data_IF_233855079577
#
_entry.id   IF_233855079577
#
_cell.length_a   1.000
_cell.length_b   1.000
_cell.length_c   1.000
_cell.angle_alpha   90.00
_cell.angle_beta   90.00
_cell.angle_gamma   90.00
#
_symmetry.space_group_name_H-M   'P 1'
#
loop_
_entity.id
_entity.type
_entity.pdbx_description
1 polymer ?
#
# COMPACT_ATOMS: atom_id res chain seq x y z
N UNK A 1 3.57 -19.87 5.96
CA UNK A 1 4.09 -19.67 5.41
C UNK A 1 5.14 -18.17 5.73
N UNK A 2 6.32 -18.15 5.90
CA UNK A 2 6.72 -16.36 5.96
C UNK A 2 7.57 -16.17 5.23
N UNK A 3 7.57 -14.43 5.10
CA UNK A 3 7.42 -13.68 4.21
C UNK A 3 8.72 -13.24 4.37
N UNK A 4 9.80 -12.47 3.47
CA UNK A 4 11.04 -11.77 3.65
C UNK A 4 10.74 -10.31 3.18
N UNK A 5 10.86 -9.28 4.34
CA UNK A 5 11.03 -8.11 3.83
C UNK A 5 11.77 -7.01 3.70
N UNK A 6 12.36 -6.72 3.29
CA UNK A 6 13.97 -5.92 2.91
C UNK A 6 13.01 -4.17 2.64
N UNK A 7 14.05 -3.89 4.17
CA UNK A 7 13.81 -2.47 4.43
C UNK A 7 15.61 -1.69 4.98
N UNK A 8 15.60 -0.88 4.30
CA UNK A 8 16.86 -0.16 5.52
C UNK A 8 17.98 -1.12 5.05
N UNK A 9 18.26 -1.51 3.80
CA UNK A 9 19.30 -2.75 3.57
C UNK A 9 19.38 -3.79 4.55
N UNK A 10 18.48 -3.81 5.32
CA UNK A 10 18.12 -5.52 5.97
C UNK A 10 16.96 -6.09 5.26
N UNK A 11 16.84 -7.82 5.97
CA UNK A 11 16.11 -8.06 5.36
C UNK A 11 15.65 -8.91 6.55
N UNK A 12 13.83 -8.58 7.35
CA UNK A 12 13.50 -9.32 7.75
C UNK A 12 12.58 -10.28 7.68
N UNK A 13 12.17 -11.83 8.54
CA UNK A 13 11.33 -12.41 8.30
C UNK A 13 9.71 -12.08 9.26
N UNK A 14 8.93 -11.79 8.22
CA UNK A 14 7.52 -11.89 8.73
C UNK A 14 6.49 -12.96 8.92
N UNK A 15 5.56 -13.13 9.41
CA UNK A 15 4.58 -14.47 9.30
C UNK A 15 3.31 -13.94 7.93
N UNK A 16 3.38 -15.05 7.54
CA UNK A 16 2.17 -14.99 6.26
C UNK A 16 0.56 -14.23 7.45
N UNK A 17 0.14 -13.27 6.39
CA UNK A 17 -1.22 -12.32 7.44
C UNK A 17 -0.24 -10.97 7.81
N UNK A 18 1.11 -10.69 7.58
CA UNK A 18 1.57 -9.58 8.55
C UNK A 18 0.95 -8.32 7.78
N UNK A 19 0.57 -7.50 8.49
CA UNK A 19 0.32 -5.97 7.69
C UNK A 19 1.66 -5.19 8.46
N UNK A 20 2.27 -4.15 7.97
CA UNK A 20 3.30 -3.12 8.03
C UNK A 20 2.60 -1.77 7.65
N UNK A 21 2.96 -0.56 8.89
CA UNK A 21 2.69 0.71 8.92
C UNK A 21 4.43 1.53 8.25
N UNK A 22 4.16 1.93 7.01
CA UNK A 22 4.96 3.12 7.24
C UNK A 22 4.57 4.07 7.31
N UNK A 23 5.63 4.74 8.49
CA UNK A 23 4.91 6.52 8.72
C UNK A 23 6.14 7.28 8.17
N UNK A 24 5.85 8.23 7.42
CA UNK A 24 6.90 8.77 6.97
C UNK A 24 6.71 10.40 6.50
N UNK A 25 7.08 11.63 6.52
CA UNK A 25 6.47 12.87 6.12
C UNK A 25 6.29 13.13 4.79
N UNK A 26 5.98 12.15 3.84
CA UNK A 26 5.87 12.38 2.21
C UNK A 26 7.19 12.76 1.56
N UNK A 27 8.30 12.44 1.96
CA UNK A 27 9.52 12.76 1.25
C UNK A 27 9.95 11.54 -0.04
N UNK A 28 10.89 11.52 -0.85
CA UNK A 28 11.34 10.91 -2.02
C UNK A 28 11.78 9.89 -1.25
N UNK A 29 12.52 9.51 -0.24
CA UNK A 29 13.23 8.50 0.18
C UNK A 29 12.54 6.76 0.47
N UNK A 30 10.69 7.02 0.40
CA UNK A 30 9.68 6.20 0.64
C UNK A 30 9.78 5.22 -0.72
N UNK A 31 10.19 5.37 -1.93
CA UNK A 31 10.27 4.72 -2.80
C UNK A 31 10.69 4.00 -2.98
N UNK A 32 12.45 4.19 -2.40
CA UNK A 32 12.97 2.63 -2.08
C UNK A 32 12.51 1.52 -1.14
N UNK A 33 11.98 2.30 -0.64
CA UNK A 33 11.03 1.10 0.60
C UNK A 33 10.25 0.65 -0.13
N UNK A 34 8.76 0.82 -0.77
CA UNK A 34 8.25 0.25 -1.61
C UNK A 34 8.66 -0.57 -2.17
N UNK A 35 9.52 -0.68 -3.20
CA UNK A 35 10.33 -0.57 -4.54
C UNK A 35 10.82 -2.23 -3.93
N UNK A 36 11.72 -1.85 -2.96
CA UNK A 36 12.33 -2.98 -2.13
C UNK A 36 11.30 -4.11 -1.28
N UNK A 37 10.34 -3.43 -0.98
CA UNK A 37 8.88 -4.53 -0.46
C UNK A 37 8.51 -5.22 -1.68
N UNK A 38 8.39 -4.79 -2.93
CA UNK A 38 7.67 -5.35 -3.97
C UNK A 38 8.23 -6.48 -4.75
N UNK A 39 9.71 -6.14 -4.27
CA UNK A 39 10.47 -6.79 -5.32
C UNK A 39 10.60 -8.31 -4.81
N UNK A 40 11.30 -8.16 -3.34
CA UNK A 40 11.63 -9.49 -2.18
C UNK A 40 10.71 -10.71 -2.63
N UNK A 41 10.61 -11.63 -2.89
CA UNK A 41 9.86 -13.01 -2.18
C UNK A 41 8.62 -12.63 -2.70
N UNK A 42 8.30 -12.35 -4.48
CA UNK A 42 6.62 -11.97 -4.48
C UNK A 42 6.91 -12.41 -6.05
N UNK A 43 5.32 -13.31 -6.33
CA UNK A 43 4.57 -13.90 -7.46
C UNK A 43 3.83 -12.63 -7.91
N UNK A 44 3.06 -12.29 -6.77
CA UNK A 44 2.03 -11.21 -7.47
C UNK A 44 1.52 -9.91 -6.58
N UNK A 45 1.74 -8.43 -7.26
CA UNK A 45 1.67 -7.65 -6.35
C UNK A 45 0.60 -6.49 -6.76
N UNK A 46 -0.09 -6.00 -5.85
CA UNK A 46 -1.18 -5.10 -5.76
C UNK A 46 -0.63 -3.69 -5.41
N UNK A 47 -0.23 -2.86 -6.29
CA UNK A 47 -0.77 -1.37 -5.82
C UNK A 47 -1.87 -0.65 -5.91
N UNK A 48 -2.25 0.05 -4.50
CA UNK A 48 -3.11 1.23 -4.98
C UNK A 48 -2.77 2.15 -4.23
N UNK A 49 -2.87 3.15 -5.18
CA UNK A 49 -2.37 4.87 -4.92
C UNK A 49 -3.62 5.75 -4.97
N UNK A 50 -3.67 6.39 -3.74
CA UNK A 50 -4.55 7.73 -3.49
C UNK A 50 -3.95 8.45 -3.98
N UNK A 51 -2.54 8.88 -4.12
CA UNK A 51 -2.03 10.22 -4.60
C UNK A 51 -1.15 10.25 -6.38
N UNK A 52 -1.39 9.12 -6.87
CA UNK A 52 -0.51 9.15 -7.97
C UNK A 52 -1.32 8.11 -9.00
N UNK A 53 -1.58 8.09 -10.22
CA UNK A 53 -2.01 7.82 -11.80
C UNK A 53 -1.34 6.47 -11.61
N UNK A 54 -1.77 5.32 -12.36
CA UNK A 54 -1.56 3.76 -12.64
C UNK A 54 -0.04 4.47 -13.90
N UNK A 55 0.04 5.62 -14.58
CA UNK A 55 1.08 6.00 -15.11
C UNK A 55 2.34 6.32 -14.58
N UNK A 56 2.42 6.68 -13.14
CA UNK A 56 3.49 7.40 -12.38
C UNK A 56 3.55 6.10 -11.48
N UNK A 57 2.78 4.94 -11.41
CA UNK A 57 3.07 4.30 -10.75
C UNK A 57 3.98 3.25 -11.43
N UNK A 58 3.25 3.07 -12.95
CA UNK A 58 4.11 2.07 -13.57
C UNK A 58 5.73 2.36 -14.01
N UNK A 59 5.91 4.06 -13.99
CA UNK A 59 6.90 4.86 -14.13
C UNK A 59 7.99 4.40 -12.98
N UNK A 60 7.56 4.66 -11.62
CA UNK A 60 8.70 4.46 -10.78
C UNK A 60 8.75 2.85 -10.63
N UNK A 61 7.80 1.84 -10.81
CA UNK A 61 8.46 0.65 -10.96
C UNK A 61 9.12 0.61 -11.98
N UNK A 62 9.49 0.64 -12.75
CA UNK A 62 10.19 0.45 -13.89
C UNK A 62 11.65 1.58 -13.59
N UNK A 63 11.44 2.62 -13.53
CA UNK A 63 12.80 3.47 -12.75
C UNK A 63 13.73 2.55 -11.57
N UNK A 64 13.23 2.02 -10.72
CA UNK A 64 13.45 1.27 -9.57
C UNK A 64 13.99 -0.18 -10.45
N UNK A 65 13.48 -0.76 -11.49
CA UNK A 65 13.87 -1.87 -11.62
C UNK A 65 12.92 -3.36 -10.82
N UNK A 66 11.69 -2.67 -10.40
CA UNK A 66 10.11 -3.76 -10.23
C UNK A 66 9.61 -4.42 -11.51
N UNK A 67 9.43 -5.60 -11.14
CA UNK A 67 9.13 -6.72 -12.88
C UNK A 67 7.42 -6.19 -12.14
N UNK A 68 7.28 -5.24 -13.21
CA UNK A 68 5.74 -5.06 -13.77
C UNK A 68 4.75 -6.05 -14.19
N UNK A 69 5.54 -6.83 -14.88
CA UNK A 69 4.48 -8.09 -15.11
C UNK A 69 4.10 -8.79 -14.11
N UNK A 70 4.14 -8.52 -12.86
CA UNK A 70 3.58 -9.08 -11.58
C UNK A 70 2.64 -8.15 -10.75
N UNK A 71 2.87 -6.59 -11.30
CA UNK A 71 2.03 -5.85 -10.81
C UNK A 71 0.70 -5.55 -11.07
N UNK A 72 -0.61 -5.52 -10.27
CA UNK A 72 -1.96 -5.43 -10.39
C UNK A 72 -1.93 -3.96 -9.97
N UNK A 73 -2.58 -2.51 -10.33
CA UNK A 73 -2.41 -1.11 -10.10
C UNK A 73 -4.16 -0.64 -9.64
N UNK A 74 -4.21 -0.36 -8.70
CA UNK A 74 -5.33 0.35 -8.75
C UNK A 74 -5.40 1.60 -8.45
N UNK A 75 -5.70 2.30 -9.59
CA UNK A 75 -6.07 3.74 -9.91
C UNK A 75 -7.11 4.06 -9.38
N UNK A 76 -7.15 5.76 -8.38
CA UNK A 76 -8.59 5.69 -7.55
C UNK A 76 -8.59 7.26 -8.24
N UNK A 77 -7.38 7.65 -8.82
CA UNK A 77 -7.25 9.07 -9.42
C UNK A 77 -8.14 9.80 -10.98
N UNK A 78 -7.41 8.50 -11.60
CA UNK A 78 -7.94 9.24 -13.25
C UNK A 78 -8.86 9.09 -13.45
N UNK A 79 -9.90 8.36 -12.95
CA UNK A 79 -11.64 9.14 -13.41
C UNK A 79 -11.67 9.84 -12.73
N UNK A 80 -11.49 10.61 -11.26
CA UNK A 80 -11.64 11.60 -10.64
C UNK A 80 -11.15 13.14 -11.44
N UNK A 81 -10.14 13.21 -11.78
CA UNK A 81 -9.65 14.48 -12.66
C UNK A 81 -9.79 13.98 -14.21
N UNK A 82 -10.77 12.96 -14.71
CA UNK A 82 -11.13 13.27 -15.79
C UNK A 82 -9.83 12.54 -16.62
N UNK A 83 -9.20 11.99 -16.53
CA UNK A 83 -7.94 11.17 -17.13
C UNK A 83 -8.23 10.30 -18.05
N UNK A 84 -7.33 10.33 -18.87
CA UNK A 84 -7.48 9.22 -20.28
C UNK A 84 -7.05 7.93 -19.40
N UNK A 85 -7.87 7.05 -19.48
CA UNK A 85 -7.77 5.76 -18.70
C UNK A 85 -7.40 4.46 -20.30
N UNK A 86 -6.09 3.64 -19.88
CA UNK A 86 -5.59 2.82 -20.60
C UNK A 86 -6.00 1.64 -20.48
N UNK A 87 -7.36 0.68 -21.06
CA UNK A 87 -7.23 -0.38 -20.84
C UNK A 87 -5.97 -1.72 -20.88
N UNK A 88 -5.76 -2.19 -19.69
CA UNK A 88 -4.49 -2.93 -19.47
C UNK A 88 -5.19 -4.01 -17.99
N UNK A 89 -4.97 -5.48 -18.48
CA UNK A 89 -5.51 -6.48 -17.99
C UNK A 89 -5.08 -6.33 -16.49
N UNK A 90 -4.51 -5.45 -15.89
CA UNK A 90 -3.31 -5.23 -14.79
C UNK A 90 -3.52 -3.82 -14.36
N UNK A 91 -4.50 -2.84 -14.73
CA UNK A 91 -5.24 -1.75 -13.97
C UNK A 91 -6.50 -1.48 -14.15
N UNK A 92 -6.74 -1.32 -13.26
CA UNK A 92 -8.39 -1.30 -12.41
C UNK A 92 -8.54 0.19 -11.92
N UNK A 93 -9.66 0.93 -12.03
CA UNK A 93 -10.05 2.33 -11.92
C UNK A 93 -11.28 1.72 -10.74
N UNK A 94 -10.96 2.64 -9.62
CA UNK A 94 -12.08 3.45 -8.88
C UNK A 94 -12.87 4.66 -9.32
N UNK A 95 -14.17 4.85 -9.11
CA UNK A 95 -14.45 6.15 -9.00
C UNK A 95 -14.20 7.11 -9.09
N UNK A 96 -13.21 7.45 -7.45
CA UNK A 96 -12.74 8.17 -6.72
C UNK A 96 -12.50 7.80 -5.73
N UNK A 97 -11.30 8.54 -5.12
CA UNK A 97 -10.70 8.28 -4.02
C UNK A 97 -11.47 7.66 -3.02
N UNK A 98 -12.55 8.36 -2.60
CA UNK A 98 -13.41 8.50 -1.66
C UNK A 98 -14.60 6.87 -1.38
N UNK A 99 -14.23 6.35 -2.63
CA UNK A 99 -14.90 5.12 -3.11
C UNK A 99 -14.51 3.60 -2.42
N UNK A 100 -14.63 4.21 -0.94
CA UNK A 100 -13.56 3.35 0.13
C UNK A 100 -14.24 1.98 -0.42
N UNK A 101 -15.53 1.56 -0.33
CA UNK A 101 -15.80 0.28 -0.88
C UNK A 101 -15.65 -0.50 -2.30
N UNK A 102 -15.56 0.55 -3.20
CA UNK A 102 -14.82 -0.35 -4.42
C UNK A 102 -13.45 -0.62 -4.35
N UNK A 103 -12.74 0.09 -3.46
CA UNK A 103 -11.57 0.18 -2.80
C UNK A 103 -11.24 -1.33 -2.53
N UNK A 104 -11.85 -1.32 -0.92
CA UNK A 104 -11.83 -3.03 -0.94
C UNK A 104 -12.11 -3.97 -1.73
N UNK A 105 -13.14 -3.44 -2.21
CA UNK A 105 -13.38 -4.75 -3.42
C UNK A 105 -12.69 -5.36 -4.22
N UNK A 106 -11.70 -4.43 -4.83
CA UNK A 106 -11.16 -4.57 -5.94
C UNK A 106 -9.73 -5.07 -5.15
N UNK A 107 -9.10 -4.82 -3.87
CA UNK A 107 -8.56 -5.39 -3.01
C UNK A 107 -8.81 -7.24 -2.62
N UNK A 108 -10.08 -7.48 -2.42
CA UNK A 108 -10.62 -8.38 -2.78
C UNK A 108 -10.55 -9.35 -3.53
N UNK A 109 -11.14 -8.49 -5.00
CA UNK A 109 -11.16 -9.44 -6.21
C UNK A 109 -9.23 -9.83 -6.61
N UNK A 110 -8.32 -9.19 -6.21
CA UNK A 110 -6.66 -9.35 -6.40
C UNK A 110 -6.75 -10.57 -5.80
N UNK A 111 -7.22 -10.52 -4.51
CA UNK A 111 -7.06 -11.88 -3.56
C UNK A 111 -7.58 -13.27 -4.23
N UNK A 112 -9.03 -13.03 -4.49
CA UNK A 112 -8.97 -14.09 -4.92
C UNK A 112 -8.85 -14.98 -6.58
N UNK A 113 -8.35 -14.05 -7.08
CA UNK A 113 -7.91 -14.21 -8.45
C UNK A 113 -6.27 -14.61 -8.59
N UNK A 114 -5.93 -14.29 -7.83
CA UNK A 114 -4.39 -14.68 -7.70
C UNK A 114 -3.83 -15.78 -6.15
N UNK A 115 -2.90 -16.95 -7.21
CA UNK A 115 -2.14 -17.71 -6.03
C UNK A 115 -1.07 -17.41 -5.17
N UNK A 116 -0.76 -17.92 -4.64
CA UNK A 116 0.86 -17.46 -3.31
C UNK A 116 1.65 -16.01 -3.65
N UNK A 117 1.84 -16.44 -2.36
CA UNK A 117 2.75 -15.04 -2.16
C UNK A 117 2.59 -13.51 -2.80
N UNK A 118 1.38 -13.24 -1.96
CA UNK A 118 0.89 -12.03 -2.73
C UNK A 118 1.25 -10.34 -1.73
N UNK A 119 1.45 -9.63 -2.34
CA UNK A 119 1.98 -8.74 -1.61
C UNK A 119 1.05 -7.02 -1.95
N UNK A 120 0.38 -6.94 -0.90
CA UNK A 120 -0.42 -5.00 -0.96
C UNK A 120 0.60 -3.85 -0.67
N UNK A 121 0.44 -2.95 -1.88
CA UNK A 121 1.10 -1.65 -0.81
C UNK A 121 -0.06 -0.33 -1.53
N UNK A 122 -0.55 -0.09 -0.24
CA UNK A 122 -1.42 1.09 -0.46
C UNK A 122 -0.55 3.02 -0.11
N UNK A 123 -0.72 3.49 -0.80
CA UNK A 123 -0.15 4.44 -0.88
C UNK A 123 -1.06 6.02 -1.82
N UNK A 124 -1.50 6.97 -0.11
CA UNK A 124 -1.40 6.30 1.61
C UNK A 124 -2.68 6.30 1.61
N UNK A 125 -2.65 6.41 3.02
CA UNK A 125 -4.11 6.57 3.94
C UNK A 125 -4.45 7.71 4.19
N UNK A 126 -2.85 8.80 4.30
CA UNK A 126 -3.51 9.85 4.60
C UNK A 126 -4.45 10.77 3.22
N UNK A 127 -4.10 10.72 2.34
CA UNK A 127 -4.99 10.60 1.32
C UNK A 127 -6.26 10.10 1.38
N UNK A 128 -6.02 8.79 1.68
CA UNK A 128 -7.59 8.49 1.75
C UNK A 128 -8.42 9.25 2.66
N UNK A 129 -7.58 9.21 4.01
CA UNK A 129 -8.77 9.80 4.99
C UNK A 129 -9.08 11.55 4.51
N UNK A 130 -7.86 12.24 3.82
CA UNK A 130 -8.04 13.36 3.46
C UNK A 130 -9.79 13.77 2.40
N UNK A 131 -9.90 12.73 1.42
CA UNK A 131 -10.94 12.69 0.39
C UNK A 131 -12.35 12.04 0.89
N UNK A 132 -12.01 10.52 1.86
CA UNK A 132 -13.31 9.82 2.37
C UNK A 132 -13.64 10.53 4.05
N UNK A 133 -13.30 10.88 4.47
CA UNK A 133 -13.21 10.98 5.90
C UNK A 133 -12.28 10.04 7.11
N UNK A 134 -11.83 10.35 7.91
CA UNK A 134 -10.52 9.76 8.75
C UNK A 134 -11.36 8.87 9.28
N UNK A 135 -12.62 8.36 9.94
CA UNK A 135 -13.79 7.32 10.03
C UNK A 135 -13.75 6.28 9.00
N UNK A 136 -14.12 6.64 8.18
CA UNK A 136 -14.39 5.79 6.52
C UNK A 136 -12.94 4.77 6.45
N UNK A 137 -11.79 5.79 6.44
CA UNK A 137 -10.81 5.24 6.13
C UNK A 137 -10.05 4.30 6.93
N UNK A 138 -10.40 4.48 8.15
CA UNK A 138 -9.54 3.77 9.28
C UNK A 138 -10.49 2.13 8.92
N UNK A 139 -12.01 2.60 8.78
CA UNK A 139 -12.99 1.68 8.64
C UNK A 139 -12.47 0.50 7.36
N UNK A 140 -11.81 1.31 5.76
CA UNK A 140 -11.08 0.33 4.89
C UNK A 140 -9.97 0.19 5.01
N UNK A 141 -9.07 0.81 5.73
CA UNK A 141 -7.82 -0.22 6.43
C UNK A 141 -8.28 -1.56 6.92
N UNK A 142 -9.17 -1.28 8.22
CA UNK A 142 -9.61 -2.62 8.36
C UNK A 142 -9.78 -3.40 8.42
N UNK A 143 -10.24 -3.31 7.29
CA UNK A 143 -11.29 -4.25 6.35
C UNK A 143 -10.32 -4.98 5.38
N UNK A 144 -9.08 -4.25 4.64
CA UNK A 144 -7.89 -4.71 4.20
C UNK A 144 -7.15 -5.05 4.78
N UNK A 145 -6.12 -4.99 5.76
CA UNK A 145 -5.82 -5.50 7.01
C UNK A 145 -6.23 -7.05 7.47
N UNK A 146 -7.62 -7.26 7.46
CA UNK A 146 -8.59 -8.33 6.95
C UNK A 146 -8.31 -9.22 6.32
N UNK A 147 -8.03 -8.78 5.04
CA UNK A 147 -8.28 -9.25 4.04
C UNK A 147 -6.99 -9.92 3.55
N UNK A 148 -5.64 -9.25 4.42
CA UNK A 148 -4.26 -10.03 3.91
C UNK A 148 -4.01 -10.85 4.72
N UNK A 149 -4.77 -10.53 6.15
CA UNK A 149 -4.56 -11.90 7.18
C UNK A 149 -5.61 -13.38 6.46
N UNK A 150 -6.85 -13.20 6.39
CA UNK A 150 -7.69 -14.12 5.58
C UNK A 150 -6.68 -14.77 4.18
N UNK A 151 -5.92 -14.18 3.66
CA UNK A 151 -5.26 -14.53 2.43
C UNK A 151 -3.86 -15.02 2.45
N UNK A 152 -3.53 -15.06 3.83
CA UNK A 152 -1.85 -15.22 4.08
C UNK A 152 -1.21 -14.01 3.63
N UNK A 153 -1.40 -13.23 3.37
CA UNK A 153 -0.47 -12.01 2.38
C UNK A 153 -0.21 -11.49 3.11
N UNK A 154 1.11 -10.16 2.84
CA UNK A 154 1.56 -8.91 3.50
C UNK A 154 1.32 -8.06 2.95
N UNK A 155 1.45 -6.90 3.73
CA UNK A 155 1.02 -5.60 3.15
C UNK A 155 1.60 -4.30 4.10
N UNK A 156 2.16 -3.45 3.04
CA UNK A 156 2.74 -1.98 3.44
C UNK A 156 2.00 -1.00 3.04
N UNK A 157 1.33 0.12 4.29
CA UNK A 157 0.54 1.07 4.08
C UNK A 157 1.22 2.27 4.45
N UNK A 158 1.25 3.27 3.89
CA UNK A 158 1.43 4.51 3.50
C UNK A 158 0.74 5.58 4.63
N UNK A 159 1.10 6.16 5.83
CA UNK A 159 0.95 7.03 6.24
C UNK A 159 2.22 8.40 6.88
N UNK A 160 1.48 9.40 6.40
CA UNK A 160 1.62 10.92 6.98
C UNK A 160 1.64 11.50 8.39
N UNK A 161 2.50 11.06 9.02
CA UNK A 161 1.81 10.98 11.01
C UNK A 161 1.53 12.58 11.23
N UNK A 162 1.96 13.92 10.39
CA UNK A 162 2.20 15.01 10.71
C UNK A 162 1.04 15.53 9.91
N UNK A 163 -0.26 14.54 9.54
CA UNK A 163 -1.49 15.30 9.05
C UNK A 163 -2.29 14.62 10.26
N UNK A 164 -2.67 13.62 10.79
CA UNK A 164 -3.41 12.90 11.88
C UNK A 164 -2.83 13.64 13.25
N UNK A 165 -4.19 13.55 14.25
CA UNK A 165 -4.19 13.57 15.16
C UNK A 165 -3.27 12.66 16.48
N UNK A 166 -3.00 12.23 17.64
CA UNK A 166 -2.37 11.42 18.48
C UNK A 166 -3.37 10.01 18.18
N UNK A 167 -4.64 10.73 18.47
CA UNK A 167 -5.96 9.55 18.63
C UNK A 167 -5.88 8.99 17.32
N UNK A 168 -6.24 9.43 16.42
CA UNK A 168 -6.40 8.77 15.25
C UNK A 168 -4.64 8.18 14.62
N UNK A 169 -4.01 8.87 15.56
CA UNK A 169 -2.22 8.01 14.92
C UNK A 169 -2.38 6.63 15.65
N UNK A 170 -2.68 7.04 16.82
CA UNK A 170 -2.96 5.61 17.48
C UNK A 170 -3.59 4.37 17.04
N UNK A 171 -5.11 4.64 16.81
CA UNK A 171 -5.91 4.06 16.25
C UNK A 171 -5.54 3.67 14.82
N UNK A 172 -4.64 3.90 13.88
CA UNK A 172 -3.92 3.18 12.73
C UNK A 172 -3.03 2.15 13.55
N UNK A 173 -2.24 2.97 14.55
CA UNK A 173 -0.96 1.54 14.89
C UNK A 173 -1.33 0.31 15.35
N UNK A 174 -2.60 0.81 15.42
CA UNK A 174 -3.44 -0.61 16.37
C UNK A 174 -3.53 -1.46 15.30
N UNK A 175 -4.39 -1.25 14.24
CA UNK A 175 -4.50 -2.20 12.99
C UNK A 175 -3.00 -2.89 12.77
N UNK A 176 -2.32 -2.92 12.79
CA UNK A 176 -0.87 -3.25 12.41
C UNK A 176 -0.31 -3.82 13.38
N UNK A 177 0.95 -5.51 12.83
CA UNK A 177 1.85 -6.19 13.38
C UNK A 177 2.92 -5.59 13.44
N UNK A 178 3.61 -4.32 12.95
CA UNK A 178 4.48 -3.58 12.77
C UNK A 178 4.81 -2.22 12.28
N UNK A 179 5.44 -1.12 12.64
CA UNK A 179 5.64 -0.02 12.18
C UNK A 179 7.26 0.07 11.95
N UNK A 180 7.19 0.61 10.84
CA UNK A 180 8.33 1.84 9.57
C UNK A 180 8.51 2.99 10.06
N UNK A 181 9.29 3.67 10.67
CA UNK A 181 9.52 4.84 11.23
C UNK A 181 10.26 5.96 9.91
N UNK A 182 9.95 6.45 9.08
CA UNK A 182 11.13 7.39 7.93
C UNK A 182 10.95 8.57 8.65
N UNK A 183 12.24 9.20 8.83
CA UNK A 183 12.31 10.54 9.71
C UNK A 183 12.49 11.93 8.31
N UNK A 184 12.41 12.49 8.64
CA UNK A 184 12.73 13.81 7.56
C UNK A 184 14.21 13.73 7.07
N UNK A 185 14.99 13.30 8.12
CA UNK A 185 16.47 13.68 7.93
C UNK A 185 17.18 12.04 7.73
N UNK A 186 15.80 11.07 7.30
CA UNK A 186 16.37 10.23 6.39
C UNK A 186 16.91 8.90 7.45
N UNK A 187 16.52 8.76 8.86
CA UNK A 187 16.84 8.23 10.08
C UNK A 187 15.26 6.82 9.84
N UNK A 188 15.76 5.77 9.76
CA UNK A 188 14.96 4.73 9.72
C UNK A 188 14.93 3.99 10.87
N UNK A 189 13.74 3.86 12.03
CA UNK A 189 13.28 3.02 12.72
C UNK A 189 12.80 1.73 11.94
N UNK A 190 12.60 0.44 12.84
CA UNK A 190 12.07 -0.72 12.33
C UNK A 190 11.68 -1.25 13.23
N UNK A 191 10.03 -1.76 14.06
CA UNK A 191 9.52 -2.47 14.99
C UNK A 191 8.38 -3.42 14.17
N UNK A 192 9.68 -4.98 14.07
CA UNK A 192 8.68 -5.81 13.08
C UNK A 192 8.89 -7.00 14.03
#
# INVERSE_FOLDING_TARGET
MDYEISVGGSTRSVPAGANVLLMHPSTGETDRIDTDFLKTDTDRFLVVSTRTTAREVRQKLEYYDVDDSRADILDTLSVERGYSRRGSDHVHYVSAPDDTDAIVEQVAAFFDRTGDRRRLSFDSVTELAYYAGETAAIDAVERMVALVDEHDAVSLFHLSPEVHDDEELAAYRDLFDGVIELSEDGDLTVDL
#
